data_IF_745456954842
#
_entry.id   IF_745456954842
#
_cell.length_a   1.000
_cell.length_b   1.000
_cell.length_c   1.000
_cell.angle_alpha   90.00
_cell.angle_beta   90.00
_cell.angle_gamma   90.00
#
_symmetry.space_group_name_H-M   'P 1'
#
loop_
_entity.id
_entity.type
_entity.pdbx_description
1 polymer ?
#
# COMPACT_ATOMS: atom_id res chain seq x y z
N UNK A 1 -14.52 6.93 4.59
CA UNK A 1 -14.10 6.33 4.14
C UNK A 1 -13.51 5.16 5.07
N UNK A 2 -14.20 3.71 5.35
CA UNK A 2 -13.48 2.74 6.18
C UNK A 2 -12.23 2.35 6.08
N UNK A 3 -11.25 2.09 5.80
CA UNK A 3 -9.86 1.42 6.13
C UNK A 3 -10.01 0.54 7.12
N UNK A 4 -10.57 -1.03 7.07
CA UNK A 4 -11.18 -2.12 8.15
C UNK A 4 -9.76 -2.36 8.66
N UNK A 5 -9.97 -2.64 10.05
CA UNK A 5 -8.39 -3.10 10.73
C UNK A 5 -8.10 -4.21 10.22
N UNK A 6 -9.34 -5.04 10.31
CA UNK A 6 -9.17 -6.39 9.96
C UNK A 6 -8.54 -6.30 8.60
N UNK A 7 -7.55 -5.84 7.64
CA UNK A 7 -7.03 -6.12 6.67
C UNK A 7 -5.40 -5.72 7.18
N UNK A 8 -5.29 -5.95 8.42
CA UNK A 8 -3.93 -5.80 9.09
C UNK A 8 -3.42 -6.64 9.67
N UNK A 9 -3.14 -7.74 9.33
CA UNK A 9 -2.44 -9.25 9.90
C UNK A 9 -1.58 -9.13 10.78
N UNK A 10 -1.27 -10.50 11.49
CA UNK A 10 0.18 -9.88 12.06
C UNK A 10 1.61 -9.72 11.36
N UNK A 11 1.51 -10.30 9.94
CA UNK A 11 2.42 -10.53 8.91
C UNK A 11 2.46 -9.24 8.10
N UNK A 12 1.65 -9.10 7.46
CA UNK A 12 1.36 -8.06 6.21
C UNK A 12 -0.28 -7.62 6.27
N UNK A 13 -0.60 -6.35 5.19
CA UNK A 13 -1.73 -6.54 4.80
C UNK A 13 -2.80 -7.18 3.70
N UNK A 14 -3.67 -7.94 4.03
CA UNK A 14 -4.14 -8.65 3.12
C UNK A 14 -5.73 -8.75 2.96
N UNK A 15 -6.40 -8.66 1.93
CA UNK A 15 -7.99 -8.47 2.49
C UNK A 15 -8.30 -9.42 0.54
N UNK A 16 -9.91 -9.37 0.33
CA UNK A 16 -10.08 -9.92 -0.86
C UNK A 16 -10.58 -8.32 -1.63
N UNK A 17 -10.14 -8.45 -2.83
CA UNK A 17 -10.29 -7.10 -3.91
C UNK A 17 -11.83 -7.80 -4.65
N UNK A 18 -12.60 -6.30 -4.69
CA UNK A 18 -11.95 -5.16 -4.32
C UNK A 18 -12.17 -4.74 -2.70
N UNK A 19 -13.04 -5.47 -2.37
CA UNK A 19 -14.56 -5.19 -1.45
C UNK A 19 -13.43 -4.80 0.31
N UNK A 20 -12.33 -5.23 0.80
CA UNK A 20 -11.78 -5.05 1.26
C UNK A 20 -10.32 -4.63 0.96
N UNK A 21 -9.89 -5.17 0.04
CA UNK A 21 -8.62 -3.97 -1.08
C UNK A 21 -8.94 -3.64 -2.12
N UNK A 22 -8.39 -2.10 -2.44
CA UNK A 22 -8.71 -1.85 -3.68
C UNK A 22 -7.79 -0.58 -3.94
N UNK A 23 -7.58 -0.01 -4.95
CA UNK A 23 -6.42 1.56 -5.24
C UNK A 23 -6.56 2.39 -3.99
N UNK A 24 -7.59 2.92 -3.82
CA UNK A 24 -8.05 3.99 -2.59
C UNK A 24 -7.45 3.31 -1.36
N UNK A 25 -7.22 2.20 -0.50
CA UNK A 25 -6.99 1.50 0.04
C UNK A 25 -5.43 1.34 0.21
N UNK A 26 -4.84 1.06 -1.15
CA UNK A 26 -3.68 0.83 -1.33
C UNK A 26 -2.64 2.24 -1.41
N UNK A 27 -3.06 3.14 -2.21
CA UNK A 27 -3.17 4.65 -1.75
C UNK A 27 -2.78 4.87 -0.44
N UNK A 28 -3.61 4.98 0.31
CA UNK A 28 -3.37 5.31 2.00
C UNK A 28 -2.18 4.35 2.19
N UNK A 29 -2.23 2.99 1.97
CA UNK A 29 -1.30 1.93 2.86
C UNK A 29 0.34 2.81 2.48
N UNK A 30 0.46 2.64 0.94
CA UNK A 30 1.82 3.32 0.48
C UNK A 30 1.98 4.69 1.16
N UNK A 31 1.39 5.84 1.23
CA UNK A 31 1.57 6.79 1.56
C UNK A 31 1.98 6.96 3.13
N UNK A 32 1.22 6.00 3.84
CA UNK A 32 1.57 6.07 5.39
C UNK A 32 3.26 4.87 5.78
N UNK A 33 3.11 4.41 4.75
CA UNK A 33 4.87 3.64 4.62
C UNK A 33 5.60 4.49 4.30
N UNK A 34 5.52 5.22 3.19
CA UNK A 34 6.30 6.16 2.80
C UNK A 34 7.02 7.32 4.02
N UNK A 35 5.54 7.90 4.56
CA UNK A 35 5.73 8.66 5.90
C UNK A 35 6.25 8.04 6.98
N UNK A 36 6.05 7.27 7.34
CA UNK A 36 6.85 6.43 8.40
C UNK A 36 8.63 6.67 8.23
N UNK A 37 8.98 5.49 7.09
CA UNK A 37 10.27 5.32 6.46
C UNK A 37 10.74 6.69 6.22
N UNK A 38 10.04 7.79 6.31
CA UNK A 38 10.82 9.34 5.99
C UNK A 38 11.30 9.53 7.79
N UNK A 39 10.34 9.78 8.31
CA UNK A 39 10.44 9.86 9.89
C UNK A 39 11.43 8.83 10.61
N UNK A 40 11.30 7.45 10.35
CA UNK A 40 11.95 6.56 11.34
C UNK A 40 13.71 5.83 10.53
N UNK A 41 14.00 6.14 9.09
CA UNK A 41 15.24 5.62 8.89
C UNK A 41 16.02 6.74 7.67
N UNK A 42 15.22 7.07 6.94
CA UNK A 42 15.45 8.65 6.15
C UNK A 42 14.67 9.42 5.74
N UNK A 43 15.47 10.40 5.33
CA UNK A 43 14.66 11.79 4.41
C UNK A 43 14.11 11.59 3.81
N UNK A 44 14.90 10.90 2.38
CA UNK A 44 14.52 10.52 1.11
C UNK A 44 14.88 8.42 1.30
N UNK A 45 13.98 8.04 1.57
CA UNK A 45 14.21 6.10 1.28
C UNK A 45 13.54 5.96 -0.10
N UNK A 46 14.79 4.85 -0.61
CA UNK A 46 14.61 4.07 -1.66
C UNK A 46 13.42 3.28 -1.39
N UNK A 47 12.74 3.00 -2.04
CA UNK A 47 11.52 1.90 -1.66
C UNK A 47 11.28 1.04 -3.65
N UNK A 48 11.58 -0.34 -3.28
CA UNK A 48 11.36 -0.93 -4.53
C UNK A 48 10.16 -1.94 -4.24
N UNK A 49 9.50 -1.50 -5.44
CA UNK A 49 7.95 -1.82 -5.68
C UNK A 49 7.37 -3.06 -6.46
N UNK A 50 7.35 -4.26 -5.95
CA UNK A 50 6.75 -5.37 -6.79
C UNK A 50 5.56 -6.26 -6.53
N UNK A 51 4.92 -7.04 -8.04
CA UNK A 51 3.46 -7.66 -7.48
C UNK A 51 3.52 -8.73 -7.97
N UNK A 52 2.79 -10.04 -7.90
CA UNK A 52 2.74 -10.74 -8.31
C UNK A 52 1.60 -10.43 -9.86
N UNK A 53 1.25 -11.67 -10.28
CA UNK A 53 0.86 -11.93 -11.69
C UNK A 53 -0.66 -12.12 -11.63
N UNK A 54 -1.36 -11.61 -10.64
CA UNK A 54 -2.80 -11.56 -10.56
C UNK A 54 -3.58 -10.06 -11.32
N UNK A 55 -4.55 -10.28 -11.58
CA UNK A 55 -5.41 -9.70 -12.69
C UNK A 55 -5.45 -8.24 -11.95
N UNK A 56 -5.81 -7.64 -10.59
CA UNK A 56 -5.34 -6.41 -9.96
C UNK A 56 -4.27 -5.91 -9.05
N UNK A 57 -3.11 -6.30 -9.80
CA UNK A 57 -1.78 -6.27 -9.73
C UNK A 57 -1.66 -4.67 -10.45
N UNK A 58 -1.46 -4.95 -11.33
CA UNK A 58 -1.52 -3.58 -12.43
C UNK A 58 -2.31 -2.63 -11.77
N UNK A 59 -3.60 -2.26 -11.55
CA UNK A 59 -3.65 -1.07 -11.25
C UNK A 59 -3.71 -1.02 -9.24
N UNK A 60 -3.39 -1.97 -8.32
CA UNK A 60 -3.40 -1.72 -7.02
C UNK A 60 -1.56 -1.22 -6.79
N UNK A 61 -0.57 -2.01 -8.00
CA UNK A 61 0.65 -1.34 -8.26
C UNK A 61 0.80 -0.13 -8.28
N UNK A 62 -0.21 0.98 -9.56
CA UNK A 62 -0.11 2.06 -9.93
C UNK A 62 -0.58 2.98 -8.70
N UNK A 63 -1.61 2.45 -7.78
CA UNK A 63 -1.98 2.94 -7.10
C UNK A 63 -1.05 3.12 -5.67
N UNK A 64 -0.40 2.10 -5.48
CA UNK A 64 0.46 2.03 -4.33
C UNK A 64 1.65 2.82 -4.46
N UNK A 65 2.18 2.98 -5.61
CA UNK A 65 3.67 3.63 -5.80
C UNK A 65 3.17 5.32 -6.25
N UNK A 66 1.83 5.98 -6.81
CA UNK A 66 1.55 7.03 -6.22
C UNK A 66 0.94 7.42 -4.98
N UNK A 67 0.64 6.22 -3.46
CA UNK A 67 0.65 7.01 -2.32
C UNK A 67 2.39 7.50 -1.60
N UNK A 68 3.02 6.15 -2.04
CA UNK A 68 4.66 6.51 -2.02
C UNK A 68 5.51 7.31 -1.95
N UNK A 69 4.65 8.42 -3.38
CA UNK A 69 5.38 9.60 -3.91
C UNK A 69 4.12 10.96 -3.29
N UNK A 70 3.43 10.60 -2.97
CA UNK A 70 2.56 11.73 -2.54
C UNK A 70 2.65 11.87 -0.78
#
# INVERSE_FOLDING_TARGET
MILHPSIFKAYDVRGGYPAEINEETVYLVGRAFAVWLTKKARKQPVIVVGSDARISSPGLKKALVRGILE
#
